data_IF_064186763499
#
_entry.id   IF_064186763499
#
_cell.length_a   1.000
_cell.length_b   1.000
_cell.length_c   1.000
_cell.angle_alpha   90.00
_cell.angle_beta   90.00
_cell.angle_gamma   90.00
#
_symmetry.space_group_name_H-M   'P 1'
#
loop_
_entity.id
_entity.type
_entity.pdbx_description
1 polymer ?
#
# COMPACT_ATOMS: atom_id res chain seq x y z
N UNK A 1 6.56 25.14 -5.80
CA UNK A 1 4.98 25.28 -4.70
C UNK A 1 5.19 23.91 -3.85
N UNK A 2 4.85 24.06 -3.21
CA UNK A 2 5.07 22.66 -2.39
C UNK A 2 3.84 21.65 -2.20
N UNK A 3 3.70 20.31 -3.11
CA UNK A 3 2.43 19.55 -3.18
C UNK A 3 2.78 18.29 -2.25
N UNK A 4 2.32 18.91 -1.02
CA UNK A 4 2.70 18.22 0.24
C UNK A 4 2.09 16.55 0.15
N UNK A 5 1.45 16.09 -1.06
CA UNK A 5 0.41 14.53 -1.26
C UNK A 5 1.70 14.53 -2.26
N UNK A 6 2.15 14.59 -3.05
CA UNK A 6 3.34 14.01 -3.88
C UNK A 6 4.70 13.71 -3.05
N UNK A 7 4.93 14.54 -1.82
CA UNK A 7 6.03 13.97 -1.26
C UNK A 7 5.53 13.03 -0.60
N UNK A 8 4.55 12.48 0.27
CA UNK A 8 4.03 11.56 0.68
C UNK A 8 3.89 10.11 0.14
N UNK A 9 3.45 10.52 -0.83
CA UNK A 9 3.85 9.38 -2.13
C UNK A 9 5.09 8.68 -2.41
N UNK A 10 5.93 10.02 -2.76
CA UNK A 10 7.35 9.57 -2.98
C UNK A 10 8.10 8.99 -1.65
N UNK A 11 7.65 9.37 -0.58
CA UNK A 11 8.29 9.17 0.44
C UNK A 11 7.88 7.40 1.02
N UNK A 12 6.79 7.14 0.73
CA UNK A 12 6.37 5.71 0.60
C UNK A 12 6.89 4.91 -0.32
N UNK A 13 7.19 5.47 -1.64
CA UNK A 13 7.91 4.50 -2.38
C UNK A 13 9.67 4.61 -2.29
N UNK A 14 9.87 5.40 -1.42
CA UNK A 14 11.54 5.03 -0.58
C UNK A 14 11.89 3.88 0.34
N UNK A 15 10.98 4.30 1.02
CA UNK A 15 10.24 3.27 2.27
C UNK A 15 10.29 1.86 1.88
N UNK A 16 9.26 1.58 0.78
CA UNK A 16 9.27 0.01 0.09
C UNK A 16 10.32 -0.45 -0.28
N UNK A 17 10.70 0.64 -1.33
CA UNK A 17 12.19 0.33 -1.44
C UNK A 17 13.36 -0.35 -0.79
N UNK A 18 13.20 0.43 0.18
CA UNK A 18 14.61 -0.04 1.23
C UNK A 18 13.56 -1.68 1.92
N UNK A 19 12.62 -1.38 2.41
CA UNK A 19 12.21 -2.29 2.84
C UNK A 19 12.28 -3.82 2.13
N UNK A 20 11.85 -3.92 0.93
CA UNK A 20 12.17 -4.74 0.06
C UNK A 20 13.29 -4.69 -0.64
N UNK A 21 14.21 -4.53 -0.74
CA UNK A 21 15.93 -4.21 -0.35
C UNK A 21 16.31 -5.37 0.23
N UNK A 22 15.69 -5.43 1.53
CA UNK A 22 16.42 -5.52 2.90
C UNK A 22 15.63 -7.14 2.88
N UNK A 23 14.42 -6.98 1.84
CA UNK A 23 14.01 -8.29 1.74
C UNK A 23 14.63 -9.34 0.83
N UNK A 24 15.64 -8.64 0.34
CA UNK A 24 16.39 -9.56 -0.66
C UNK A 24 15.64 -9.49 -2.27
N UNK A 25 14.64 -8.82 -2.04
CA UNK A 25 14.17 -8.06 -3.86
C UNK A 25 15.03 -7.65 -4.49
N UNK A 26 15.37 -8.01 -5.76
CA UNK A 26 15.51 -6.73 -6.97
C UNK A 26 14.51 -6.43 -6.78
N UNK A 27 14.57 -4.83 -7.09
CA UNK A 27 13.97 -3.46 -7.56
C UNK A 27 13.77 -2.73 -8.74
N UNK A 28 12.89 -2.59 -9.68
CA UNK A 28 12.59 -2.22 -10.84
C UNK A 28 11.23 -0.81 -10.67
N UNK A 29 12.09 0.17 -11.69
CA UNK A 29 11.03 1.23 -11.69
C UNK A 29 10.77 1.56 -12.96
N UNK A 30 9.42 1.41 -12.95
CA UNK A 30 8.62 2.28 -14.32
C UNK A 30 9.37 3.78 -14.65
N UNK A 31 9.97 3.41 -15.66
CA UNK A 31 10.14 5.37 -16.01
C UNK A 31 9.60 6.35 -16.78
N UNK A 32 7.73 5.81 -17.02
CA UNK A 32 6.81 6.32 -17.45
C UNK A 32 5.58 6.75 -16.07
N UNK A 33 5.11 8.13 -16.10
CA UNK A 33 4.40 8.40 -15.31
C UNK A 33 2.90 7.94 -15.58
N UNK A 34 2.67 7.30 -16.08
CA UNK A 34 1.27 6.46 -16.61
C UNK A 34 1.37 5.15 -15.97
N UNK A 35 2.02 4.68 -15.04
CA UNK A 35 1.96 3.03 -14.66
C UNK A 35 0.86 2.90 -13.23
N UNK A 36 0.39 2.10 -13.75
CA UNK A 36 -0.68 1.52 -12.97
C UNK A 36 -0.02 0.97 -11.20
N UNK A 37 1.04 0.96 -11.60
CA UNK A 37 2.07 0.60 -10.32
C UNK A 37 3.57 1.47 -9.94
N UNK A 38 4.26 1.43 -9.03
CA UNK A 38 5.14 2.14 -8.47
C UNK A 38 6.24 1.48 -9.12
N UNK A 39 5.98 0.12 -8.26
CA UNK A 39 7.61 -0.14 -8.42
C UNK A 39 7.55 -2.10 -9.37
N UNK A 40 8.73 -2.23 -9.57
CA UNK A 40 7.74 -4.25 -9.72
C UNK A 40 9.24 -4.68 -8.84
N UNK A 41 9.15 -6.05 -8.07
CA UNK A 41 10.22 -6.84 -7.49
C UNK A 41 10.30 -8.15 -7.88
N UNK A 42 11.82 -8.33 -8.14
CA UNK A 42 11.72 -9.83 -8.89
C UNK A 42 12.53 -10.37 -7.40
N UNK A 43 12.44 -11.59 -7.48
CA UNK A 43 12.74 -12.47 -6.48
C UNK A 43 12.64 -13.77 -7.06
N UNK A 44 13.37 -15.03 -7.24
CA UNK A 44 13.16 -16.13 -7.23
C UNK A 44 12.79 -16.62 -8.61
N UNK A 45 12.69 -15.92 -10.05
CA UNK A 45 11.94 -16.34 -10.90
C UNK A 45 10.69 -14.96 -11.45
N UNK A 46 10.44 -14.83 -10.49
CA UNK A 46 9.07 -14.15 -10.33
C UNK A 46 8.74 -12.67 -9.91
N UNK A 47 8.17 -11.80 -10.78
CA UNK A 47 7.91 -10.48 -10.66
C UNK A 47 6.75 -10.50 -10.08
N UNK A 48 6.66 -9.31 -9.42
CA UNK A 48 5.48 -9.01 -8.86
C UNK A 48 5.32 -7.03 -9.30
N UNK A 49 4.09 -6.92 -9.71
CA UNK A 49 3.74 -5.07 -9.50
C UNK A 49 3.21 -5.20 -8.26
N UNK A 50 3.98 -3.62 -7.88
CA UNK A 50 3.69 -3.36 -6.63
C UNK A 50 3.13 -1.73 -6.85
N UNK A 51 1.83 -1.45 -5.91
CA UNK A 51 1.58 -0.38 -6.12
C UNK A 51 1.64 0.21 -4.67
N UNK A 52 2.78 0.87 -4.30
CA UNK A 52 2.60 1.82 -2.79
C UNK A 52 1.62 3.07 -2.59
N UNK A 53 0.97 2.82 -1.76
CA UNK A 53 0.37 3.94 -0.83
C UNK A 53 0.96 4.57 0.41
N UNK A 54 0.88 5.64 0.72
CA UNK A 54 1.18 6.17 1.84
C UNK A 54 -0.19 6.11 3.09
N UNK A 55 0.16 5.68 3.79
CA UNK A 55 -1.83 5.41 4.44
C UNK A 55 -1.10 5.98 6.55
N UNK A 56 -1.60 6.77 7.13
CA UNK A 56 -1.50 6.87 8.51
C UNK A 56 -2.70 5.94 8.79
N UNK A 57 -2.41 5.52 10.17
CA UNK A 57 -3.51 4.81 11.15
C UNK A 57 -4.51 6.17 11.67
N UNK A 58 -5.93 6.02 11.99
CA UNK A 58 -6.80 6.79 12.53
C UNK A 58 -6.89 6.67 13.81
N UNK A 59 -7.59 7.57 14.55
CA UNK A 59 -7.60 7.75 15.45
C UNK A 59 -7.92 6.33 16.71
N UNK A 60 -8.23 5.12 16.18
CA UNK A 60 -8.41 3.85 17.02
C UNK A 60 -7.41 3.21 16.90
N UNK A 61 -6.29 3.34 16.18
CA UNK A 61 -4.85 2.76 15.78
C UNK A 61 -5.35 1.92 14.64
N UNK A 62 -6.17 1.52 13.83
CA UNK A 62 -6.37 0.94 12.23
C UNK A 62 -6.04 2.39 11.21
N UNK A 63 -5.29 1.05 10.59
CA UNK A 63 -4.60 1.01 8.98
C UNK A 63 -5.72 0.87 7.80
N UNK A 64 -6.83 1.85 7.89
CA UNK A 64 -7.75 1.85 6.70
C UNK A 64 -7.29 2.07 5.09
N UNK A 65 -7.34 0.73 4.51
CA UNK A 65 -7.00 1.03 2.48
C UNK A 65 -8.13 1.34 2.47
N UNK A 66 -8.20 1.89 1.33
CA UNK A 66 -9.72 1.67 0.31
C UNK A 66 -8.87 1.75 -1.48
N UNK A 67 -9.59 0.44 -1.78
CA UNK A 67 -8.81 0.03 -2.96
C UNK A 67 -9.79 1.45 -4.37
N UNK A 68 -9.21 2.46 -4.24
CA UNK A 68 -9.81 3.67 -5.56
C UNK A 68 -9.14 4.51 -5.30
N UNK A 69 -9.31 5.31 -6.21
CA UNK A 69 -8.47 6.81 -6.37
C UNK A 69 -9.13 7.79 -6.92
N UNK A 70 -9.42 9.09 -6.20
CA UNK A 70 -10.19 10.32 -6.40
C UNK A 70 -9.27 11.21 -7.20
N UNK A 71 -9.50 12.19 -7.74
CA UNK A 71 -8.84 12.65 -9.05
C UNK A 71 -10.17 13.87 -9.45
N UNK A 72 -9.31 15.17 -9.30
CA UNK A 72 -10.36 16.55 -9.70
C UNK A 72 -10.39 16.69 -10.71
N UNK A 73 -11.42 16.80 -11.50
CA UNK A 73 -11.64 16.92 -13.17
C UNK A 73 -12.44 18.17 -13.00
N UNK A 74 -12.70 19.04 -14.25
CA UNK A 74 -13.26 20.13 -14.31
C UNK A 74 -14.72 20.34 -14.18
N UNK A 75 -15.33 19.04 -13.90
CA UNK A 75 -16.49 19.13 -13.56
C UNK A 75 -16.52 18.26 -12.05
N UNK A 76 -15.76 18.31 -11.70
CA UNK A 76 -16.00 17.54 -9.72
C UNK A 76 -14.70 16.52 -9.29
N UNK A 77 -15.10 15.84 -8.31
CA UNK A 77 -14.36 14.70 -8.10
C UNK A 77 -14.91 13.59 -8.66
N UNK A 78 -14.03 12.93 -9.56
CA UNK A 78 -14.39 11.49 -10.14
C UNK A 78 -13.49 10.33 -9.03
N UNK A 79 -14.19 9.64 -8.78
CA UNK A 79 -13.51 8.31 -7.99
C UNK A 79 -13.30 7.29 -9.02
N UNK A 80 -12.63 6.09 -8.84
CA UNK A 80 -12.20 5.46 -9.86
C UNK A 80 -11.76 3.75 -8.96
N UNK A 81 -12.29 3.39 -8.95
CA UNK A 81 -11.55 1.58 -8.39
C UNK A 81 -10.66 1.48 -9.26
N UNK A 82 -9.68 0.99 -8.41
CA UNK A 82 -8.65 0.35 -8.76
C UNK A 82 -8.59 -1.03 -9.28
N UNK A 83 -8.11 -0.97 -10.76
CA UNK A 83 -8.01 -2.44 -12.06
C UNK A 83 -7.22 -2.98 -10.82
N UNK A 84 -7.53 -4.31 -10.29
CA UNK A 84 -6.89 -5.41 -9.33
C UNK A 84 -5.85 -6.18 -10.37
N UNK A 85 -6.49 -6.39 -11.58
CA UNK A 85 -5.46 -7.18 -13.02
C UNK A 85 -4.18 -6.52 -12.83
N UNK A 86 -4.24 -5.24 -12.76
CA UNK A 86 -2.55 -4.75 -13.13
C UNK A 86 -1.68 -4.47 -12.01
N UNK A 87 -2.29 -5.05 -10.58
CA UNK A 87 -1.41 -5.06 -9.32
C UNK A 87 -1.68 -6.28 -8.59
N UNK A 88 -0.01 -6.96 -8.89
CA UNK A 88 -0.19 -8.48 -8.08
C UNK A 88 0.04 -7.92 -6.38
N UNK A 89 0.73 -6.59 -5.94
CA UNK A 89 0.65 -6.67 -4.40
C UNK A 89 0.34 -4.96 -4.50
N UNK A 90 -0.03 -4.67 -2.85
CA UNK A 90 -0.77 -3.49 -2.06
C UNK A 90 0.59 -3.31 -1.13
N UNK A 91 1.72 -2.45 -1.60
CA UNK A 91 2.09 -1.87 -0.17
C UNK A 91 2.10 -0.52 0.41
N UNK A 92 1.71 -0.67 1.64
CA UNK A 92 1.28 0.60 2.16
C UNK A 92 2.43 0.58 3.37
N UNK A 93 2.55 1.88 3.19
CA UNK A 93 4.12 2.45 4.09
C UNK A 93 2.89 3.25 5.03
N UNK A 94 2.93 3.25 6.55
CA UNK A 94 2.79 3.71 7.51
C UNK A 94 3.41 4.59 8.54
N UNK A 95 3.67 5.31 8.26
CA UNK A 95 4.68 6.68 9.27
C UNK A 95 4.43 6.53 10.74
N UNK A 96 3.23 6.23 11.69
CA UNK A 96 3.51 5.71 12.86
C UNK A 96 4.29 4.73 13.44
N UNK A 97 4.69 3.72 12.52
CA UNK A 97 4.84 2.46 12.72
C UNK A 97 6.05 2.56 11.94
N UNK A 98 6.91 3.35 10.99
CA UNK A 98 7.67 3.42 10.24
C UNK A 98 8.06 1.94 9.29
N UNK A 99 6.80 1.16 8.75
CA UNK A 99 7.09 0.04 8.55
C UNK A 99 5.79 -0.46 7.20
N UNK A 100 6.29 -1.08 6.35
CA UNK A 100 5.23 -1.33 5.07
C UNK A 100 4.51 -2.80 4.91
N UNK A 101 3.24 -2.69 5.04
CA UNK A 101 2.63 -4.01 4.98
C UNK A 101 1.67 -4.25 3.29
N UNK A 102 1.83 -5.55 2.87
CA UNK A 102 1.78 -5.98 1.82
C UNK A 102 0.86 -6.95 1.62
N UNK A 103 -0.30 -6.50 1.06
CA UNK A 103 -1.74 -7.66 0.30
C UNK A 103 -1.60 -8.13 -1.17
N UNK A 104 -2.33 -9.04 -1.25
CA UNK A 104 -2.97 -9.26 -2.55
C UNK A 104 -4.20 -8.27 -2.37
N UNK A 105 -4.24 -7.15 -3.20
CA UNK A 105 -5.39 -6.87 -3.43
C UNK A 105 -6.82 -7.51 -3.97
N UNK A 106 -6.50 -8.47 -4.61
CA UNK A 106 -7.63 -9.57 -5.21
C UNK A 106 -8.14 -10.63 -4.15
N UNK A 107 -7.45 -10.98 -3.03
CA UNK A 107 -7.79 -11.36 -1.82
C UNK A 107 -9.14 -10.42 -1.32
N UNK A 108 -9.25 -9.06 -1.46
CA UNK A 108 -10.45 -8.15 -0.84
C UNK A 108 -11.28 -8.12 -1.55
N UNK A 109 -12.22 -7.02 -1.21
CA UNK A 109 -13.47 -6.63 -2.38
C UNK A 109 -13.04 -4.78 -2.34
N UNK A 110 -13.67 -3.86 -1.66
CA UNK A 110 -13.49 -2.67 -1.47
C UNK A 110 -12.51 -1.35 -0.86
N UNK A 111 -12.23 -2.54 0.59
CA UNK A 111 -11.04 -2.36 1.23
C UNK A 111 -10.53 -3.74 2.30
N UNK A 112 -9.49 -3.16 3.21
CA UNK A 112 -8.95 -3.79 3.97
C UNK A 112 -8.65 -2.76 5.18
N UNK A 113 -9.13 -3.42 6.41
CA UNK A 113 -8.24 -2.43 7.54
C UNK A 113 -7.60 -3.69 8.40
N UNK A 114 -6.16 -2.92 8.81
CA UNK A 114 -5.18 -3.50 9.62
C UNK A 114 -4.79 -2.92 10.82
N UNK A 115 -5.24 -3.63 12.27
CA UNK A 115 -4.83 -3.09 13.15
C UNK A 115 -3.70 -3.29 14.04
N UNK A 116 -3.08 -2.14 14.29
CA UNK A 116 -1.41 -1.89 14.67
C UNK A 116 -1.40 -2.92 15.92
N UNK A 117 -3.01 -2.12 17.02
CA UNK A 117 -2.18 -2.30 18.50
C UNK A 117 -3.82 -3.76 18.79
N UNK A 118 -3.52 -4.33 19.88
CA UNK A 118 -4.02 -5.36 20.10
C UNK A 118 -5.75 -4.70 20.30
N UNK A 119 -6.98 -5.42 20.50
CA UNK A 119 -8.04 -4.89 20.45
C UNK A 119 -8.19 -4.59 22.06
N UNK A 120 -8.70 -3.73 22.38
CA UNK A 120 -9.09 -2.96 24.13
C UNK A 120 -10.14 -4.19 24.73
N UNK A 121 -11.02 -5.05 23.93
CA UNK A 121 -11.48 -6.37 24.46
C UNK A 121 -11.50 -7.56 24.10
N UNK A 122 -10.14 -7.91 23.46
CA UNK A 122 -9.38 -9.15 23.27
C UNK A 122 -10.58 -10.11 22.06
N UNK A 123 -10.66 -9.13 21.20
CA UNK A 123 -11.58 -9.50 20.20
C UNK A 123 -10.56 -10.18 18.70
N UNK A 124 -10.24 -10.92 18.52
CA UNK A 124 -9.45 -11.48 18.11
C UNK A 124 -9.70 -12.30 16.68
N UNK A 125 -11.23 -12.66 16.69
CA UNK A 125 -11.94 -13.60 15.52
C UNK A 125 -12.28 -12.70 14.50
N UNK A 126 -11.53 -12.51 13.55
CA UNK A 126 -11.66 -11.33 11.95
C UNK A 126 -11.18 -10.44 11.98
N UNK A 127 -10.03 -10.40 12.84
CA UNK A 127 -8.98 -9.17 12.79
C UNK A 127 -7.75 -9.32 11.93
N UNK A 128 -7.79 -8.32 10.74
CA UNK A 128 -6.47 -8.43 10.25
C UNK A 128 -5.26 -7.64 10.72
N UNK A 129 -4.36 -8.27 11.52
CA UNK A 129 -3.31 -7.73 12.19
C UNK A 129 -2.48 -7.41 11.75
N UNK A 130 -2.20 -6.00 11.66
CA UNK A 130 -0.54 -5.40 10.66
C UNK A 130 0.27 -5.76 11.18
N UNK A 131 0.89 -6.87 11.68
CA UNK A 131 1.69 -7.91 11.39
C UNK A 131 1.84 -8.92 10.60
N UNK A 132 0.42 -9.26 10.73
CA UNK A 132 0.74 -10.63 9.69
C UNK A 132 0.67 -10.26 7.71
N UNK A 133 0.97 -8.59 8.00
CA UNK A 133 1.22 -8.12 6.61
C UNK A 133 2.29 -7.64 6.48
N UNK A 134 3.42 -8.05 7.26
CA UNK A 134 5.20 -7.50 7.22
C UNK A 134 5.81 -8.50 6.09
N UNK A 135 5.40 -9.41 5.23
CA UNK A 135 5.95 -10.14 4.37
C UNK A 135 4.88 -10.02 2.74
N UNK A 136 6.03 -9.89 1.60
CA UNK A 136 5.11 -10.12 0.15
C UNK A 136 4.36 -11.39 0.21
N UNK A 137 2.83 -11.28 -0.23
CA UNK A 137 2.46 -12.69 -0.11
C UNK A 137 3.08 -13.35 -1.42
#
# INVERSE_FOLDING_TARGET
>A
MYHHTKTKGDLAVLKAQVDLYEKGYMILTPQTEHSPFDLVVYKDGIFKRVQVKYRELNVRGILEVRFRSNYSTASGVTTKEVNKEEIDVYCVYCPQTDSCYYFNPKLFSKSISLRVDSPKNNQEKKVNFASDYREIP
#
